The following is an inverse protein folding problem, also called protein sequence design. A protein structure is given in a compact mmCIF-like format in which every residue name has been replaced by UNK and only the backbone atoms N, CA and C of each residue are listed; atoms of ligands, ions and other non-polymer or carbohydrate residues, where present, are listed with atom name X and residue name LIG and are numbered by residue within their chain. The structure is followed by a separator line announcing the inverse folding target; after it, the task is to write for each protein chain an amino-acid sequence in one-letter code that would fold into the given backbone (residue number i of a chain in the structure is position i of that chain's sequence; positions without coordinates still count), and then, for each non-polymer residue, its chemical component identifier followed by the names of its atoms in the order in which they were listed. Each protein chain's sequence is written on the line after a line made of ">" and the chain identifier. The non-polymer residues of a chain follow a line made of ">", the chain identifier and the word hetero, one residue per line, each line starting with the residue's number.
data_IF_715362222063
#
_entry.id   IF_715362222063
#
_cell.length_a   1.000
_cell.length_b   1.000
_cell.length_c   1.000
_cell.angle_alpha   90.00
_cell.angle_beta   90.00
_cell.angle_gamma   90.00
#
_symmetry.space_group_name_H-M   'P 1'
#
loop_
_entity.id
_entity.type
_entity.pdbx_description
1 polymer ?
#
# COMPACT_ATOMS: atom_id res chain seq x y z
N UNK A 1 29.01 -4.53 -6.50
CA UNK A 1 28.55 -3.57 -5.77
C UNK A 1 26.91 -2.96 -6.70
N UNK A 2 25.91 -3.60 -6.00
CA UNK A 2 24.77 -3.17 -6.79
C UNK A 2 22.97 -3.51 -5.83
N UNK A 3 23.41 -3.55 -4.87
CA UNK A 3 22.32 -3.87 -4.40
C UNK A 3 21.47 -3.22 -3.15
N UNK A 4 22.54 -2.12 -2.42
CA UNK A 4 22.36 -0.73 -1.66
C UNK A 4 20.87 -0.09 -1.80
N UNK A 5 20.97 0.56 -2.92
CA UNK A 5 19.85 1.18 -3.30
C UNK A 5 18.20 0.68 -3.05
N UNK A 6 18.07 -0.56 -3.13
CA UNK A 6 17.18 -1.64 -3.30
C UNK A 6 16.38 -1.14 -2.04
N UNK A 7 16.92 -1.06 -0.76
CA UNK A 7 16.56 -1.06 0.82
C UNK A 7 15.73 -0.07 1.07
N UNK A 8 16.27 1.51 0.38
CA UNK A 8 16.16 2.47 0.99
C UNK A 8 14.67 3.37 0.52
N UNK A 9 13.87 2.66 -0.79
CA UNK A 9 12.78 2.66 -1.28
C UNK A 9 11.43 1.34 -1.15
N UNK A 10 12.14 -0.14 -0.35
CA UNK A 10 11.49 -0.64 0.10
C UNK A 10 10.41 -1.48 -1.25
N UNK A 11 11.17 -1.40 -2.08
CA UNK A 11 10.52 -1.50 -4.04
C UNK A 11 10.94 -3.58 -3.98
N UNK A 12 10.10 -3.84 -2.80
CA UNK A 12 9.93 -5.83 -3.83
C UNK A 12 10.60 -6.15 -2.89
N UNK A 13 9.89 -6.96 -2.28
CA UNK A 13 10.24 -8.84 -1.93
C UNK A 13 8.47 -9.48 -1.26
N UNK A 14 7.77 -9.91 -1.35
CA UNK A 14 6.43 -10.57 -0.48
C UNK A 14 7.17 -11.33 0.76
N UNK A 15 6.31 -11.11 1.56
CA UNK A 15 6.75 -11.17 3.14
C UNK A 15 7.01 -10.35 3.88
N UNK A 16 6.46 -9.23 4.21
CA UNK A 16 6.60 -8.02 5.19
C UNK A 16 5.24 -7.42 6.18
N UNK A 17 4.46 -8.52 5.90
CA UNK A 17 3.00 -8.43 6.54
C UNK A 17 2.94 -8.81 8.41
N UNK A 18 4.02 -8.72 8.98
CA UNK A 18 4.48 -8.98 10.06
C UNK A 18 5.65 -8.58 11.29
N UNK A 19 6.60 -7.76 10.41
CA UNK A 19 7.97 -7.33 10.70
C UNK A 19 7.91 -6.10 11.44
N UNK A 20 7.47 -6.04 12.90
CA UNK A 20 7.13 -4.80 14.07
C UNK A 20 8.35 -4.12 13.28
N UNK A 21 7.74 -2.59 12.67
CA UNK A 21 9.24 -1.74 12.62
C UNK A 21 9.96 -1.38 13.57
N UNK A 22 10.90 -1.85 13.55
CA UNK A 22 12.14 -1.06 14.68
C UNK A 22 11.98 0.11 15.25
N UNK A 23 11.42 0.84 15.93
CA UNK A 23 10.39 1.69 16.14
C UNK A 23 11.83 2.53 16.59
N UNK A 24 12.95 1.98 17.40
CA UNK A 24 13.88 2.39 17.87
C UNK A 24 14.66 3.27 16.68
N UNK A 25 14.84 2.55 16.09
CA UNK A 25 15.74 3.03 14.88
C UNK A 25 14.89 3.86 13.95
N UNK A 26 13.40 3.91 13.95
CA UNK A 26 12.75 5.29 13.48
C UNK A 26 13.09 6.50 14.87
N UNK A 27 13.17 6.38 15.78
CA UNK A 27 13.14 7.28 16.78
C UNK A 27 14.86 7.52 16.53
N UNK A 28 15.57 6.80 16.43
CA UNK A 28 17.24 7.28 16.50
C UNK A 28 17.14 8.31 15.01
N UNK A 29 16.29 7.45 14.23
CA UNK A 29 16.72 8.53 12.50
C UNK A 29 15.91 10.18 12.91
N UNK A 30 14.71 9.75 13.30
CA UNK A 30 14.21 11.19 13.34
C UNK A 30 14.65 12.49 14.34
N UNK A 31 15.20 11.85 15.38
CA UNK A 31 15.97 12.72 16.32
C UNK A 31 16.88 12.83 15.45
N UNK A 32 17.66 12.40 15.27
CA UNK A 32 18.97 12.83 15.10
C UNK A 32 19.07 14.12 14.10
N UNK A 33 17.88 13.80 12.37
CA UNK A 33 17.56 14.70 12.04
C UNK A 33 17.37 15.99 12.41
N UNK A 34 16.23 16.02 13.51
CA UNK A 34 15.64 16.71 13.84
C UNK A 34 16.70 17.79 14.60
N UNK A 35 17.44 16.78 15.37
CA UNK A 35 18.62 17.67 16.30
C UNK A 35 19.68 18.32 15.28
N UNK A 36 20.02 17.98 14.18
CA UNK A 36 20.95 18.04 13.43
C UNK A 36 20.46 19.68 12.46
N UNK A 37 18.96 19.92 11.96
CA UNK A 37 18.50 20.51 11.64
C UNK A 37 18.04 21.73 12.14
N UNK A 38 17.92 21.80 13.54
CA UNK A 38 17.95 22.78 14.76
C UNK A 38 19.26 23.28 14.95
N UNK A 39 20.44 22.48 15.28
CA UNK A 39 21.78 22.34 15.56
C UNK A 39 22.60 23.60 14.67
N UNK A 40 22.44 22.64 13.35
CA UNK A 40 23.12 24.18 12.54
C UNK A 40 22.95 25.20 12.21
N UNK A 41 21.60 26.08 12.04
CA UNK A 41 21.56 27.37 12.00
C UNK A 41 21.43 27.48 13.28
N UNK A 42 21.17 27.02 14.51
CA UNK A 42 21.94 27.40 15.65
C UNK A 42 23.06 28.10 15.61
N UNK A 43 24.01 27.30 15.39
CA UNK A 43 25.35 27.19 15.06
C UNK A 43 26.36 28.47 14.70
N UNK A 44 25.18 28.44 13.33
CA UNK A 44 25.43 29.88 12.20
C UNK A 44 25.02 31.04 13.21
N UNK A 45 24.29 30.81 14.36
CA UNK A 45 23.91 32.57 14.73
C UNK A 45 22.67 33.30 13.44
N UNK A 46 22.02 31.89 12.95
CA UNK A 46 21.00 32.70 11.89
C UNK A 46 19.90 32.65 12.29
N UNK A 47 19.43 32.59 13.65
CA UNK A 47 18.16 32.25 14.36
C UNK A 47 17.62 33.96 14.39
N UNK A 48 16.22 34.03 14.20
CA UNK A 48 15.62 35.11 14.18
C UNK A 48 14.29 34.93 14.05
N UNK A 49 13.36 36.66 13.78
CA UNK A 49 12.25 35.93 13.55
C UNK A 49 11.90 36.64 11.91
N UNK A 50 11.44 35.48 11.83
CA UNK A 50 12.00 35.16 10.24
C UNK A 50 10.41 34.63 9.77
N UNK A 51 9.61 35.20 9.91
CA UNK A 51 7.90 34.81 9.65
C UNK A 51 7.17 33.44 10.49
N UNK A 52 6.57 33.50 10.33
CA UNK A 52 5.30 32.67 11.05
C UNK A 52 5.92 31.15 10.70
N UNK A 53 6.57 31.02 9.78
CA UNK A 53 7.04 29.11 9.52
C UNK A 53 8.36 28.99 9.61
N UNK A 54 9.37 29.83 9.10
CA UNK A 54 10.68 29.30 9.60
C UNK A 54 11.44 30.41 10.61
N UNK A 55 12.24 29.91 11.35
CA UNK A 55 13.02 30.71 12.52
C UNK A 55 14.51 31.33 11.86
N UNK A 56 14.97 30.56 10.63
CA UNK A 56 15.93 31.56 9.67
C UNK A 56 16.04 32.98 9.40
N UNK A 57 16.32 33.66 9.92
CA UNK A 57 16.43 35.18 9.36
C UNK A 57 16.95 35.57 8.21
N UNK A 58 16.63 35.15 7.19
CA UNK A 58 16.72 35.64 5.92
C UNK A 58 17.39 37.04 5.79
N UNK A 59 17.11 38.30 6.48
CA UNK A 59 17.52 39.79 6.00
C UNK A 59 19.17 39.46 7.13
N UNK A 60 19.67 38.29 7.37
CA UNK A 60 21.10 37.91 8.30
C UNK A 60 21.98 37.72 7.23
N UNK A 61 21.75 37.71 5.90
CA UNK A 61 22.57 37.97 4.28
C UNK A 61 22.76 36.18 3.91
N UNK A 62 23.53 36.19 3.09
CA UNK A 62 23.46 34.61 2.14
C UNK A 62 23.65 33.45 2.79
N UNK A 63 24.49 33.50 3.96
CA UNK A 63 24.31 32.01 4.95
C UNK A 63 23.19 31.77 5.41
N UNK A 64 22.23 32.75 5.72
CA UNK A 64 21.19 32.78 6.44
C UNK A 64 19.89 31.99 5.53
N UNK A 65 20.07 32.64 3.86
CA UNK A 65 19.32 32.22 3.10
C UNK A 65 19.68 30.60 2.59
N UNK A 66 21.24 30.13 2.73
CA UNK A 66 21.61 29.02 2.46
C UNK A 66 21.28 27.60 3.27
N UNK A 67 21.05 27.97 4.66
CA UNK A 67 20.36 27.35 5.68
C UNK A 67 18.56 27.17 5.67
N UNK A 68 18.67 28.42 5.24
CA UNK A 68 16.60 28.33 5.10
C UNK A 68 16.16 27.33 3.75
N UNK A 69 17.02 27.24 2.59
CA UNK A 69 17.19 26.04 1.60
C UNK A 69 17.59 24.69 2.13
N UNK A 70 18.41 24.79 2.77
CA UNK A 70 19.21 23.34 3.11
C UNK A 70 18.15 22.91 4.46
N UNK A 71 18.28 23.56 5.44
CA UNK A 71 17.51 23.07 6.65
C UNK A 71 16.00 22.79 6.46
N UNK A 72 15.24 24.22 5.80
CA UNK A 72 13.93 23.93 5.56
C UNK A 72 13.18 23.24 4.50
N UNK A 73 13.45 24.12 3.58
CA UNK A 73 12.61 23.61 2.15
C UNK A 73 13.31 22.41 1.67
N UNK A 74 14.65 21.89 1.64
CA UNK A 74 15.23 20.38 1.25
C UNK A 74 14.43 19.59 1.68
N UNK A 75 14.43 19.51 2.99
CA UNK A 75 13.58 18.85 3.57
C UNK A 75 11.86 18.62 3.35
N UNK A 76 11.69 19.42 3.47
CA UNK A 76 10.18 19.72 2.99
C UNK A 76 9.92 19.13 1.51
N UNK A 77 10.55 19.47 0.39
CA UNK A 77 10.26 19.23 -0.76
C UNK A 77 10.51 17.80 -1.04
N UNK A 78 11.40 16.92 -0.07
CA UNK A 78 12.29 15.55 -0.17
C UNK A 78 10.69 14.83 0.63
N UNK A 79 9.98 15.15 1.70
CA UNK A 79 8.57 14.74 2.31
C UNK A 79 7.49 14.59 1.18
N UNK A 80 7.98 15.90 0.69
CA UNK A 80 6.09 16.01 -0.57
C UNK A 80 6.21 15.16 -1.90
N UNK A 81 7.82 15.12 -2.39
CA UNK A 81 8.09 14.31 -3.23
C UNK A 81 8.10 12.49 -2.51
N UNK A 82 8.20 11.85 -1.49
CA UNK A 82 8.09 10.79 -0.85
C UNK A 82 6.61 10.50 -0.62
N UNK A 83 5.96 11.32 -0.17
CA UNK A 83 4.51 11.37 -0.42
C UNK A 83 4.15 10.72 -1.47
N UNK A 84 3.90 11.90 -2.78
CA UNK A 84 3.96 11.29 -3.91
C UNK A 84 4.25 10.02 -4.29
N UNK A 85 5.74 9.84 -4.24
CA UNK A 85 5.64 8.08 -4.39
C UNK A 85 4.70 6.95 -3.93
N UNK A 86 4.52 6.77 -2.71
CA UNK A 86 4.24 6.43 -1.53
C UNK A 86 2.77 6.00 -2.23
N UNK A 87 2.30 7.39 -2.01
CA UNK A 87 0.91 7.29 -2.42
C UNK A 87 0.19 6.59 -4.10
N UNK A 88 1.19 7.25 -4.93
CA UNK A 88 1.43 6.62 -5.96
C UNK A 88 1.15 5.02 -6.25
N UNK A 89 2.07 4.23 -5.58
CA UNK A 89 2.44 3.01 -5.29
C UNK A 89 1.38 2.69 -4.64
N UNK A 90 0.75 2.76 -3.77
CA UNK A 90 -0.23 2.40 -2.42
C UNK A 90 -1.40 2.41 -3.66
N UNK A 91 -1.79 3.07 -4.35
CA UNK A 91 -2.84 3.13 -5.12
C UNK A 91 -2.73 1.89 -6.86
N UNK A 92 -1.66 1.92 -6.97
CA UNK A 92 -1.04 0.87 -7.95
C UNK A 92 -0.93 -0.41 -7.45
N UNK A 93 -0.63 -0.85 -6.13
CA UNK A 93 -0.89 -1.77 -5.33
C UNK A 93 -2.53 -2.46 -4.92
N UNK A 94 -2.87 -1.45 -4.61
CA UNK A 94 -4.73 -1.50 -4.04
C UNK A 94 -5.47 -1.85 -5.70
N UNK A 95 -4.84 -1.40 -6.58
CA UNK A 95 -5.94 -1.88 -8.05
C UNK A 95 -5.46 -3.12 -8.26
N UNK A 96 -4.11 -3.36 -7.77
CA UNK A 96 -3.70 -4.68 -8.16
C UNK A 96 -4.50 -6.25 -7.52
N UNK A 97 -4.48 -5.89 -6.45
CA UNK A 97 -4.68 -6.53 -4.90
C UNK A 97 -6.54 -6.51 -5.58
N UNK A 98 -7.06 -5.81 -5.80
CA UNK A 98 -8.52 -5.58 -5.75
C UNK A 98 -9.05 -6.33 -7.09
N UNK A 99 -8.26 -6.48 -7.98
CA UNK A 99 -8.37 -7.15 -9.69
C UNK A 99 -8.24 -8.15 -8.88
N UNK A 100 -7.30 -8.83 -8.06
CA UNK A 100 -7.27 -10.27 -7.93
C UNK A 100 -7.77 -10.90 -7.06
N UNK A 101 -8.59 -9.98 -6.19
CA UNK A 101 -9.72 -10.00 -5.09
C UNK A 101 -10.85 -10.50 -6.38
N UNK A 102 -10.97 -9.90 -6.91
CA UNK A 102 -12.19 -9.97 -7.68
C UNK A 102 -12.43 -11.16 -8.87
N UNK A 103 -11.19 -11.43 -9.36
CA UNK A 103 -10.80 -12.46 -9.81
C UNK A 103 -10.84 -13.85 -9.36
N UNK A 104 -10.65 -14.18 -7.89
CA UNK A 104 -10.41 -14.89 -7.05
C UNK A 104 -12.22 -15.20 -6.52
N UNK A 105 -13.04 -14.10 -6.48
CA UNK A 105 -14.39 -14.20 -6.25
C UNK A 105 -14.92 -14.58 -7.48
N UNK A 106 -14.90 -14.49 -8.31
CA UNK A 106 -15.66 -14.61 -9.52
C UNK A 106 -15.18 -16.55 -10.05
N UNK A 107 -13.81 -16.94 -9.81
CA UNK A 107 -13.52 -18.10 -9.82
C UNK A 107 -14.70 -19.02 -8.64
N UNK A 108 -14.49 -18.65 -7.45
CA UNK A 108 -14.81 -19.02 -6.54
C UNK A 108 -16.73 -19.10 -6.54
N UNK A 109 -17.35 -18.22 -7.05
CA UNK A 109 -18.66 -18.20 -7.14
C UNK A 109 -19.17 -19.71 -8.79
N UNK A 110 -17.91 -19.70 -9.77
CA UNK A 110 -17.94 -20.24 -11.02
C UNK A 110 -17.97 -21.88 -10.03
N UNK A 111 -16.81 -22.44 -9.21
CA UNK A 111 -17.06 -23.33 -8.98
C UNK A 111 -18.36 -24.12 -8.02
N UNK A 112 -18.92 -23.16 -7.27
CA UNK A 112 -20.04 -23.52 -6.54
C UNK A 112 -21.27 -23.93 -7.25
N UNK A 113 -21.29 -22.67 -8.30
CA UNK A 113 -22.31 -23.22 -9.89
C UNK A 113 -22.30 -24.50 -10.63
N UNK A 114 -20.88 -24.98 -10.55
CA UNK A 114 -20.57 -26.02 -11.19
C UNK A 114 -20.81 -27.62 -10.19
N UNK A 115 -20.63 -27.41 -8.95
CA UNK A 115 -21.54 -28.34 -7.49
C UNK A 115 -22.56 -28.36 -7.70
N UNK A 116 -23.05 -27.48 -7.76
CA UNK A 116 -25.25 -27.08 -7.66
C UNK A 116 -25.44 -28.42 -9.28
N UNK A 117 -24.62 -28.22 -9.66
CA UNK A 117 -24.97 -28.26 -11.48
C UNK A 117 -24.75 -30.29 -11.47
N UNK A 118 -24.08 -30.33 -10.88
CA UNK A 118 -23.32 -32.09 -10.77
C UNK A 118 -24.58 -32.34 -9.45
N UNK A 119 -24.74 -31.84 -8.60
CA UNK A 119 -25.89 -32.43 -7.63
C UNK A 119 -26.93 -32.54 -8.04
N UNK A 120 -27.40 -31.50 -8.90
CA UNK A 120 -28.80 -31.56 -9.73
C UNK A 120 -28.75 -33.04 -10.48
N UNK A 121 -27.69 -33.11 -11.24
CA UNK A 121 -27.60 -34.19 -12.12
C UNK A 121 -27.89 -35.42 -11.64
N UNK A 122 -27.25 -35.55 -10.46
CA UNK A 122 -27.21 -36.62 -9.57
C UNK A 122 -28.52 -37.45 -9.25
N UNK A 123 -29.13 -36.41 -8.86
CA UNK A 123 -30.39 -36.39 -7.90
C UNK A 123 -31.42 -36.95 -9.43
N UNK A 124 -31.07 -36.72 -10.65
CA UNK A 124 -31.70 -36.63 -11.94
C UNK A 124 -31.64 -38.14 -12.21
N UNK A 125 -30.35 -38.72 -12.31
CA UNK A 125 -29.80 -40.03 -12.24
C UNK A 125 -30.24 -41.33 -11.45
N UNK A 126 -30.24 -40.96 -9.92
CA UNK A 126 -31.17 -41.28 -8.86
C UNK A 126 -32.87 -41.45 -9.03
N UNK A 127 -33.09 -40.82 -9.25
CA UNK A 127 -34.51 -40.49 -9.53
C UNK A 127 -35.37 -42.17 -9.81
N UNK A 128 -36.00 -42.80 -9.46
CA UNK A 128 -36.77 -44.11 -9.23
C UNK A 128 -37.08 -43.62 -10.80
N UNK A 129 -37.01 -44.75 -11.94
CA UNK A 129 -37.13 -44.65 -13.39
C UNK A 129 -39.10 -45.54 -12.57
N UNK A 130 -39.85 -44.31 -12.61
CA UNK A 130 -41.00 -44.62 -12.82
C UNK A 130 -41.89 -45.55 -13.72
N UNK A 131 -41.73 -46.42 -14.22
CA UNK A 131 -41.97 -47.04 -15.01
C UNK A 131 -43.13 -46.83 -15.99
N UNK A 132 -43.40 -46.17 -16.84
CA UNK A 132 -44.00 -46.80 -17.91
C UNK A 132 -44.52 -47.89 -18.38
N UNK A 133 -45.92 -48.98 -17.63
CA UNK A 133 -46.28 -49.72 -17.61
C UNK A 133 -47.88 -49.39 -18.45
N UNK A 134 -47.83 -49.95 -19.93
CA UNK A 134 -48.98 -50.38 -20.55
C UNK A 134 -50.34 -49.52 -20.74
N UNK A 135 -50.76 -49.03 -22.00
CA UNK A 135 -50.83 -49.89 -23.22
C UNK A 135 -52.29 -50.60 -22.85
N UNK A 136 -53.31 -50.28 -23.48
CA UNK A 136 -54.70 -50.19 -23.32
C UNK A 136 -55.59 -51.62 -23.43
N UNK A 137 -57.00 -51.49 -23.59
CA UNK A 137 -57.56 -52.58 -23.83
C UNK A 137 -58.98 -51.78 -23.20
N UNK A 138 -60.03 -51.59 -23.80
CA UNK A 138 -61.21 -52.01 -24.88
C UNK A 138 -62.13 -53.48 -23.83
N UNK A 139 -62.72 -53.70 -23.85
CA UNK A 139 -63.99 -54.45 -23.69
C UNK A 139 -64.97 -54.07 -22.03
N UNK A 140 -65.85 -53.64 -22.26
CA UNK A 140 -67.37 -54.06 -23.09
C UNK A 140 -68.20 -53.67 -22.18
#
# INVERSE_FOLDING_TARGET
>A
MSMAASSLMGVGAGNQFGQQPDVRRFHAVIWSVSAVLVAAPWAGGVLGPAGAWCWIDASKGRAAQAFRLLCFYLPLWAIIAFEVVVYYRIIRRLMAVSRLAEATKALRAGMRQEEDARASARAVLQAPRGGGSGGGGSEG
#
